data_IF_119698456069
#
_entry.id   IF_119698456069
#
_cell.length_a   1.000
_cell.length_b   1.000
_cell.length_c   1.000
_cell.angle_alpha   90.00
_cell.angle_beta   90.00
_cell.angle_gamma   90.00
#
_symmetry.space_group_name_H-M   'P 1'
#
loop_
_entity.id
_entity.type
_entity.pdbx_description
1 polymer ?
#
# COMPACT_ATOMS: atom_id res chain seq x y z
N UNK A 1 -12.62 -9.94 1.09
CA UNK A 1 -12.19 -10.75 0.48
C UNK A 1 -10.70 -10.90 -0.19
N UNK A 2 -9.97 -11.78 0.16
CA UNK A 2 -9.05 -11.80 -0.01
C UNK A 2 -7.64 -12.46 -1.45
N UNK A 3 -6.58 -11.79 -1.44
CA UNK A 3 -6.07 -12.24 -2.94
C UNK A 3 -4.49 -12.29 -2.58
N UNK A 4 -3.81 -13.28 -2.97
CA UNK A 4 -2.68 -13.30 -3.11
C UNK A 4 -1.42 -12.60 -4.40
N UNK A 5 -2.37 -12.08 -4.86
CA UNK A 5 -1.55 -11.25 -5.94
C UNK A 5 -1.48 -9.72 -5.52
N UNK A 6 -0.77 -8.51 -5.57
CA UNK A 6 -0.87 -7.45 -4.86
C UNK A 6 -1.73 -6.79 -6.06
N UNK A 7 -2.54 -5.77 -5.92
CA UNK A 7 -3.25 -4.92 -6.54
C UNK A 7 -2.92 -3.90 -7.40
N UNK A 8 -2.06 -3.16 -6.94
CA UNK A 8 -0.94 -2.50 -7.70
C UNK A 8 0.34 -2.86 -7.59
N UNK A 9 1.37 -2.26 -8.18
CA UNK A 9 2.91 -2.81 -8.36
C UNK A 9 3.54 -2.21 -7.48
N UNK A 10 4.67 -2.85 -6.56
CA UNK A 10 5.13 -1.96 -5.48
C UNK A 10 6.07 -1.14 -6.03
N UNK A 11 6.81 -0.75 -7.29
CA UNK A 11 7.49 0.40 -7.89
C UNK A 11 6.51 1.37 -8.37
N UNK A 12 5.17 1.17 -8.55
CA UNK A 12 4.55 2.76 -8.75
C UNK A 12 3.75 2.92 -7.43
N UNK A 13 3.44 2.05 -6.86
CA UNK A 13 3.22 2.71 -4.81
C UNK A 13 3.96 3.75 -4.38
N UNK A 14 5.64 2.81 -4.78
CA UNK A 14 6.98 3.70 -4.20
C UNK A 14 6.92 5.15 -5.04
N UNK A 15 6.93 4.95 -6.29
CA UNK A 15 6.71 6.13 -7.07
C UNK A 15 5.70 7.37 -6.21
N UNK A 16 4.73 7.01 -6.18
CA UNK A 16 3.49 7.85 -5.74
C UNK A 16 3.79 8.19 -4.13
N UNK A 17 4.72 7.82 -3.48
CA UNK A 17 4.99 7.98 -2.27
C UNK A 17 6.13 8.85 -1.93
N UNK A 18 6.90 8.49 -2.75
CA UNK A 18 8.03 9.66 -2.80
C UNK A 18 7.77 11.19 -3.65
N UNK A 19 6.30 10.94 -4.52
CA UNK A 19 5.80 12.55 -5.24
C UNK A 19 4.81 12.82 -3.91
N UNK A 20 4.42 12.26 -3.13
CA UNK A 20 3.30 13.03 -2.10
C UNK A 20 3.55 13.45 -1.08
N UNK A 21 4.96 12.39 -0.36
CA UNK A 21 5.28 12.55 0.79
C UNK A 21 4.37 11.99 2.22
N UNK A 22 4.03 12.83 3.21
CA UNK A 22 3.61 12.62 4.28
C UNK A 22 1.56 12.67 3.69
N UNK A 23 1.76 13.46 3.25
CA UNK A 23 0.50 13.60 1.93
C UNK A 23 -0.44 12.20 1.73
N UNK A 24 0.75 11.00 1.34
CA UNK A 24 -0.06 10.01 0.85
C UNK A 24 -0.36 8.83 2.27
N UNK A 25 -0.54 9.37 3.42
CA UNK A 25 -0.96 8.31 4.89
C UNK A 25 -1.80 9.47 5.67
N UNK A 26 -2.46 8.15 6.64
CA UNK A 26 -3.27 9.13 7.43
C UNK A 26 -2.87 9.50 8.41
N UNK A 27 -3.42 10.12 8.90
CA UNK A 27 -2.79 10.46 10.51
C UNK A 27 -2.51 9.70 11.65
N UNK A 28 -2.59 8.64 11.21
CA UNK A 28 -2.68 7.05 11.98
C UNK A 28 -1.54 6.76 11.99
N UNK A 29 -0.89 6.83 10.03
CA UNK A 29 -0.14 6.09 9.51
C UNK A 29 1.05 6.88 9.77
N UNK A 30 1.85 7.97 9.92
CA UNK A 30 2.64 9.30 9.63
C UNK A 30 3.80 8.57 9.62
N UNK A 31 4.01 7.48 10.61
CA UNK A 31 5.22 6.87 10.60
C UNK A 31 6.28 5.61 9.90
N UNK A 32 5.07 5.21 8.50
CA UNK A 32 5.36 4.58 7.68
C UNK A 32 6.07 4.58 6.60
N UNK A 33 6.34 5.63 6.44
CA UNK A 33 7.57 6.19 5.22
C UNK A 33 8.28 5.30 4.29
N UNK A 34 9.14 5.40 5.96
CA UNK A 34 10.43 4.65 5.79
C UNK A 34 10.46 2.95 5.44
N UNK A 35 9.43 2.66 6.58
CA UNK A 35 9.04 1.27 6.00
C UNK A 35 8.12 0.99 4.41
N UNK A 36 7.21 1.84 3.90
CA UNK A 36 7.26 1.35 3.31
C UNK A 36 8.18 1.51 1.27
N UNK A 37 9.22 2.25 1.32
CA UNK A 37 10.17 2.92 0.70
C UNK A 37 10.95 0.98 0.97
N UNK A 38 11.21 0.75 2.29
CA UNK A 38 12.25 -0.78 2.10
C UNK A 38 11.44 -1.90 2.12
N UNK A 39 10.06 -1.61 1.36
CA UNK A 39 9.61 -3.02 1.22
C UNK A 39 10.15 -3.57 -0.07
N UNK A 40 10.10 -5.57 -0.17
CA UNK A 40 10.18 -6.19 -1.32
C UNK A 40 9.05 -6.71 -2.12
N UNK A 41 8.91 -7.07 -3.14
CA UNK A 41 7.63 -7.99 -3.76
C UNK A 41 7.81 -8.98 -3.12
N UNK A 42 8.65 -10.05 -1.92
CA UNK A 42 8.23 -11.36 -1.86
C UNK A 42 7.58 -10.88 -0.41
N UNK A 43 7.40 -9.53 0.20
CA UNK A 43 7.54 -9.24 1.14
C UNK A 43 5.69 -9.39 1.41
N UNK A 44 4.83 -9.43 0.15
CA UNK A 44 3.39 -9.46 -0.08
C UNK A 44 2.63 -10.45 1.03
N UNK A 45 2.20 -9.85 2.06
CA UNK A 45 1.21 -10.97 2.91
C UNK A 45 -0.09 -11.27 1.88
N UNK A 46 -0.89 -10.13 1.43
CA UNK A 46 -2.21 -10.32 1.02
C UNK A 46 -2.74 -9.02 0.55
N UNK A 47 -3.65 -8.85 -1.14
CA UNK A 47 -4.39 -7.97 -1.00
C UNK A 47 -5.88 -8.72 -0.96
N UNK A 48 -6.73 -7.19 0.03
CA UNK A 48 -7.82 -7.70 0.55
C UNK A 48 -8.99 -6.55 -0.04
N UNK A 49 -10.02 -6.97 0.15
CA UNK A 49 -11.45 -5.61 0.47
C UNK A 49 -12.19 -6.25 1.32
N UNK A 50 -12.97 -4.93 1.52
CA UNK A 50 -14.19 -5.36 2.33
C UNK A 50 -15.36 -5.07 2.09
N UNK A 51 -16.71 -5.53 2.65
CA UNK A 51 -17.62 -5.63 2.29
C UNK A 51 -18.15 -4.43 2.40
N UNK A 52 -18.14 -3.36 3.10
CA UNK A 52 -18.12 -1.58 3.10
C UNK A 52 -18.05 -1.35 2.08
N UNK A 53 -16.67 -1.66 1.40
CA UNK A 53 -16.24 -1.14 0.12
C UNK A 53 -15.62 -2.18 -0.21
N UNK A 54 -16.33 -3.22 -1.73
CA UNK A 54 -15.77 -3.98 -2.27
C UNK A 54 -15.09 -3.61 -3.68
N UNK A 55 -14.80 -2.64 -4.15
CA UNK A 55 -14.08 -1.87 -5.24
C UNK A 55 -12.84 -1.32 -5.23
N UNK A 56 -12.32 -1.21 -3.85
CA UNK A 56 -11.43 -0.93 -3.17
C UNK A 56 -10.52 -1.68 -2.73
N UNK A 57 -8.92 -1.84 -3.24
CA UNK A 57 -8.44 -2.78 -1.96
C UNK A 57 -6.49 -2.33 -2.16
#
# INVERSE_FOLDING_TARGET
MEKRKPHYPLAEIKAAITHLGLDAFTATALQGMAVVLGLQPEMLFKSMTTFADHRVC
#
